data_IF_047344050178
#
_entry.id   IF_047344050178
#
_cell.length_a   1.000
_cell.length_b   1.000
_cell.length_c   1.000
_cell.angle_alpha   90.00
_cell.angle_beta   90.00
_cell.angle_gamma   90.00
#
_symmetry.space_group_name_H-M   'P 1'
#
loop_
_entity.id
_entity.type
_entity.pdbx_description
1 polymer ?
#
# COMPACT_ATOMS: atom_id res chain seq x y z
N UNK A 1 6.98 -5.38 5.88
CA UNK A 1 5.32 -5.65 5.80
C UNK A 1 4.44 -4.52 5.30
N UNK A 2 3.85 -4.85 4.66
CA UNK A 2 2.88 -3.64 3.78
C UNK A 2 1.06 -3.36 4.56
N UNK A 3 1.30 -2.62 5.25
CA UNK A 3 -0.41 -1.82 5.75
C UNK A 3 -1.24 -0.65 5.06
N UNK A 4 -2.26 -0.64 5.37
CA UNK A 4 -2.84 0.13 5.17
C UNK A 4 -2.87 0.92 6.06
N UNK A 5 -3.24 2.67 5.71
CA UNK A 5 -2.85 3.38 6.48
C UNK A 5 -4.86 3.90 6.48
N UNK A 6 -5.40 3.90 7.75
CA UNK A 6 -7.09 4.83 8.03
C UNK A 6 -6.51 5.40 8.90
N UNK A 7 -7.30 6.55 9.34
CA UNK A 7 -7.09 7.84 10.56
C UNK A 7 -7.06 7.24 11.70
N UNK A 8 -7.29 6.18 12.10
CA UNK A 8 -6.98 5.60 13.53
C UNK A 8 -6.52 3.95 13.66
N UNK A 9 -6.43 3.47 12.22
CA UNK A 9 -6.27 1.86 12.24
C UNK A 9 -5.16 1.58 11.39
N UNK A 10 -4.42 0.49 11.58
CA UNK A 10 -3.80 0.00 10.50
C UNK A 10 -4.53 -1.43 10.12
N UNK A 11 -4.73 -1.71 8.48
CA UNK A 11 -5.61 -2.58 8.29
C UNK A 11 -4.66 -3.73 7.26
N UNK A 12 -4.81 -4.55 7.56
CA UNK A 12 -3.90 -5.75 6.65
C UNK A 12 -4.14 -5.65 5.05
N UNK A 13 -3.46 -5.31 4.32
CA UNK A 13 -3.90 -5.27 2.82
C UNK A 13 -4.97 -6.22 2.16
N UNK A 14 -4.95 -7.71 2.81
CA UNK A 14 -6.20 -8.41 2.20
C UNK A 14 -7.45 -7.76 2.47
N UNK A 15 -7.64 -7.09 3.57
CA UNK A 15 -9.47 -6.27 3.98
C UNK A 15 -9.40 -5.84 2.55
N UNK A 16 -8.90 -5.26 1.40
CA UNK A 16 -8.98 -4.25 0.94
C UNK A 16 -8.38 -4.34 -0.45
N UNK A 17 -7.51 -5.22 -0.86
CA UNK A 17 -7.02 -5.35 -1.53
C UNK A 17 -7.48 -6.96 -2.39
N UNK A 18 -8.24 -7.44 -1.92
CA UNK A 18 -8.69 -9.26 -1.61
C UNK A 18 -9.75 -8.93 -3.26
N UNK A 19 -10.67 -7.60 -2.69
CA UNK A 19 -11.55 -7.61 -3.91
C UNK A 19 -11.48 -6.28 -5.02
N UNK A 20 -10.44 -6.22 -5.15
CA UNK A 20 -9.37 -4.76 -5.92
C UNK A 20 -9.25 -5.55 -7.15
N UNK A 21 -9.45 -5.09 -8.35
CA UNK A 21 -9.05 -5.52 -9.96
C UNK A 21 -7.95 -5.53 -10.25
N UNK A 22 -6.90 -4.49 -9.22
CA UNK A 22 -5.60 -4.25 -9.58
C UNK A 22 -4.86 -4.92 -8.88
N UNK A 23 -5.20 -5.82 -7.46
CA UNK A 23 -4.54 -6.87 -6.60
C UNK A 23 -3.53 -7.84 -7.46
N UNK A 24 -2.77 -8.08 -6.79
CA UNK A 24 -2.04 -9.56 -7.41
C UNK A 24 -2.96 -10.71 -7.13
N UNK A 25 -3.07 -12.02 -7.52
CA UNK A 25 -3.45 -13.28 -7.36
C UNK A 25 -3.62 -13.70 -5.65
N UNK A 26 -2.91 -12.95 -4.67
CA UNK A 26 -3.37 -13.02 -3.54
C UNK A 26 -3.94 -12.24 -2.15
N UNK A 27 -4.80 -11.07 -3.37
CA UNK A 27 -5.35 -10.11 -2.44
C UNK A 27 -4.36 -9.55 -2.04
N UNK A 28 -3.11 -9.10 -2.77
CA UNK A 28 -2.03 -8.28 -1.82
C UNK A 28 -1.90 -7.01 -2.96
N UNK A 29 -1.62 -5.99 -2.46
CA UNK A 29 -1.25 -4.88 -3.21
C UNK A 29 -0.16 -5.23 -4.74
N UNK A 30 -0.47 -4.59 -5.69
CA UNK A 30 0.44 -5.52 -7.07
C UNK A 30 1.55 -4.79 -6.95
N UNK A 31 2.96 -5.99 -6.80
CA UNK A 31 4.20 -5.51 -6.75
C UNK A 31 4.28 -5.87 -8.15
N UNK A 32 5.67 -5.05 -8.89
CA UNK A 32 6.56 -6.25 -9.64
C UNK A 32 7.59 -4.85 -9.89
N UNK A 33 9.14 -5.43 -9.64
CA UNK A 33 10.34 -5.04 -9.97
C UNK A 33 10.49 -4.28 -8.94
N UNK A 34 9.85 -4.30 -7.67
CA UNK A 34 10.36 -2.81 -6.95
C UNK A 34 8.99 -2.01 -6.71
N UNK A 35 8.46 -2.23 -7.28
CA UNK A 35 7.42 -1.16 -7.67
C UNK A 35 5.81 -1.31 -7.29
N UNK A 36 5.30 -0.78 -6.79
CA UNK A 36 3.66 -0.86 -6.64
C UNK A 36 3.03 -0.51 -7.77
N UNK A 37 2.23 -1.70 -8.59
CA UNK A 37 1.86 -1.48 -9.48
C UNK A 37 0.53 -0.59 -9.73
N UNK A 38 -0.16 -1.21 -8.61
CA UNK A 38 -1.66 -0.02 -8.63
C UNK A 38 -1.86 0.62 -7.48
N UNK A 39 -0.60 1.66 -7.66
CA UNK A 39 -0.73 2.79 -7.06
C UNK A 39 0.52 3.97 -7.22
N UNK A 40 1.03 4.31 -6.93
CA UNK A 40 2.60 5.51 -6.71
C UNK A 40 3.18 5.70 -5.96
N UNK A 41 4.20 5.95 -5.40
CA UNK A 41 5.07 6.62 -4.46
C UNK A 41 4.31 8.08 -3.70
N UNK A 42 4.69 8.25 -2.23
CA UNK A 42 4.22 9.26 -1.88
C UNK A 42 5.41 9.64 -1.35
N UNK A 43 5.51 10.91 -1.91
CA UNK A 43 7.02 11.74 -1.53
C UNK A 43 7.17 11.38 -0.17
N UNK A 44 8.02 10.94 1.04
CA UNK A 44 8.59 11.10 2.40
C UNK A 44 8.98 12.60 2.51
N UNK A 45 8.52 13.11 4.06
CA UNK A 45 8.99 14.43 4.57
C UNK A 45 10.26 14.16 5.44
N UNK A 46 10.24 12.99 5.75
CA UNK A 46 12.09 12.56 6.48
C UNK A 46 12.33 11.48 6.44
N UNK A 47 13.49 11.09 6.60
CA UNK A 47 14.16 10.14 6.10
C UNK A 47 13.47 8.60 7.51
N UNK A 48 12.75 9.70 8.55
CA UNK A 48 12.29 8.62 9.55
C UNK A 48 10.78 8.12 9.34
N UNK A 49 10.53 8.58 8.03
CA UNK A 49 9.08 7.91 7.73
C UNK A 49 9.53 6.65 6.85
N UNK A 50 8.36 5.69 6.96
CA UNK A 50 8.28 4.35 6.11
C UNK A 50 8.08 4.92 4.67
N UNK A 51 8.36 3.91 3.76
CA UNK A 51 8.18 4.34 2.51
C UNK A 51 6.23 4.42 2.47
N UNK A 52 5.89 5.00 1.78
CA UNK A 52 4.44 5.34 1.34
C UNK A 52 4.13 5.65 -0.07
N UNK A 53 3.03 4.76 0.12
CA UNK A 53 2.49 4.55 -1.33
C UNK A 53 0.72 4.79 -1.57
N UNK A 54 0.31 5.55 -2.16
CA UNK A 54 -1.10 5.83 -2.67
C UNK A 54 -1.74 4.76 -4.00
N UNK A 55 -2.80 4.13 -3.66
CA UNK A 55 -3.06 3.51 -4.36
C UNK A 55 -3.92 3.70 -5.17
N UNK A 56 -4.23 3.18 -6.89
CA UNK A 56 -5.53 3.63 -7.49
C UNK A 56 -6.92 3.95 -6.76
N UNK A 57 -7.30 3.55 -5.71
CA UNK A 57 -8.51 3.43 -5.03
C UNK A 57 -8.23 4.63 -4.06
N UNK A 58 -7.08 5.24 -3.92
CA UNK A 58 -7.00 6.48 -3.25
C UNK A 58 -6.53 6.12 -1.47
N UNK A 59 -6.08 4.90 -1.19
CA UNK A 59 -6.06 3.98 -0.14
C UNK A 59 -4.70 4.51 -0.07
N UNK A 60 -4.09 4.55 1.24
CA UNK A 60 -2.79 4.97 1.49
C UNK A 60 -2.15 3.53 2.06
N UNK A 61 -1.05 3.16 1.89
CA UNK A 61 -0.03 2.07 2.27
C UNK A 61 1.23 2.83 2.47
N UNK A 62 1.42 1.65 3.67
CA UNK A 62 2.36 2.19 4.22
C UNK A 62 3.83 0.35 4.06
N UNK A 63 4.92 0.59 4.07
CA UNK A 63 6.22 -0.34 4.10
C UNK A 63 6.42 -0.05 5.72
N UNK A 64 6.27 -0.75 6.67
CA UNK A 64 6.53 -0.69 8.06
C UNK A 64 7.28 -2.07 8.65
N UNK A 65 8.38 -1.99 9.40
CA UNK A 65 9.48 -2.97 9.82
C UNK A 65 8.56 -3.74 11.18
#
# INVERSE_FOLDING_TARGET
MLVILMENQLVAPQQVCQSCLLADRSGQPRWKGGQLRCGHPVPKLSDTQPDQYECQMGFRVASIE
#
